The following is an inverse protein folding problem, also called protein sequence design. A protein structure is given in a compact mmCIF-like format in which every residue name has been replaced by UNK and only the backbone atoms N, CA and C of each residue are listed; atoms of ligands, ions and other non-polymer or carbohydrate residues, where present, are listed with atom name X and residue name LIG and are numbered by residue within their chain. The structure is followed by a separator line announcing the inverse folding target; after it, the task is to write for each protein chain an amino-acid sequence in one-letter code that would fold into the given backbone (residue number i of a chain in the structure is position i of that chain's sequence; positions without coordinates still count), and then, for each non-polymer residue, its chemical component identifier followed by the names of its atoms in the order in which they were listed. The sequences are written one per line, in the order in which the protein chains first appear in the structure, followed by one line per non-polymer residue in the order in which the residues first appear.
data_IF_263631174865
#
_entry.id   IF_263631174865
#
_cell.length_a   1.000
_cell.length_b   1.000
_cell.length_c   1.000
_cell.angle_alpha   90.00
_cell.angle_beta   90.00
_cell.angle_gamma   90.00
#
_symmetry.space_group_name_H-M   'P 1'
#
loop_
_entity.id
_entity.type
_entity.pdbx_description
1 polymer ?
#
# COMPACT_ATOMS: atom_id res chain seq x y z
N UNK A 1 -44.78 36.96 54.94
CA UNK A 1 -43.90 37.98 56.01
C UNK A 1 -42.75 37.07 56.33
N UNK A 2 -41.51 36.86 56.32
CA UNK A 2 -40.68 37.87 55.86
C UNK A 2 -39.72 37.11 55.12
N UNK A 3 -38.97 37.35 54.17
CA UNK A 3 -37.43 36.94 53.75
C UNK A 3 -36.23 37.16 54.03
N UNK A 4 -35.11 36.69 54.76
CA UNK A 4 -33.93 36.25 53.35
C UNK A 4 -32.40 37.24 53.29
N UNK A 5 -31.24 36.98 53.55
CA UNK A 5 -30.06 37.49 53.34
C UNK A 5 -29.45 37.40 53.91
N UNK A 6 -28.05 37.72 54.13
CA UNK A 6 -27.17 35.90 53.70
C UNK A 6 -25.80 36.23 54.58
N UNK A 7 -25.04 35.12 54.17
CA UNK A 7 -23.32 35.50 54.85
C UNK A 7 -22.07 34.52 54.07
N UNK A 8 -21.65 35.03 53.43
CA UNK A 8 -20.10 34.42 52.62
C UNK A 8 -19.08 33.64 53.74
N UNK A 9 -19.15 32.21 53.29
CA UNK A 9 -17.82 31.89 54.33
C UNK A 9 -16.82 31.12 53.13
N UNK A 10 -15.50 31.11 53.07
CA UNK A 10 -14.57 30.37 52.85
C UNK A 10 -14.03 28.95 53.44
N UNK A 11 -13.61 28.51 52.61
CA UNK A 11 -12.64 27.10 52.76
C UNK A 11 -12.28 26.60 54.26
N UNK A 12 -12.38 24.99 54.31
CA UNK A 12 -11.38 24.44 54.56
C UNK A 12 -11.63 22.95 54.61
N UNK A 13 -11.42 21.88 54.01
CA UNK A 13 -11.56 20.46 53.76
C UNK A 13 -10.61 19.91 53.23
N UNK A 14 -9.66 18.73 53.85
CA UNK A 14 -8.79 18.06 53.66
C UNK A 14 -9.36 16.75 52.91
N UNK A 15 -8.32 16.31 52.26
CA UNK A 15 -8.15 15.11 51.44
C UNK A 15 -7.00 14.10 51.77
N UNK A 16 -7.46 13.07 52.02
CA UNK A 16 -6.17 11.95 52.38
C UNK A 16 -5.49 11.00 51.04
N UNK A 17 -4.31 10.77 51.16
CA UNK A 17 -4.02 9.84 49.54
C UNK A 17 -3.26 9.32 50.57
N UNK A 18 -3.85 7.65 50.81
CA UNK A 18 -3.28 7.01 50.75
C UNK A 18 -1.95 6.42 49.67
N UNK A 19 -1.02 5.64 50.31
CA UNK A 19 0.49 5.49 49.87
C UNK A 19 0.12 3.92 49.36
N UNK A 20 0.68 3.83 47.89
CA UNK A 20 0.66 2.40 47.40
C UNK A 20 2.17 2.34 46.79
N UNK A 21 2.72 1.07 47.41
CA UNK A 21 3.94 0.73 47.51
C UNK A 21 4.88 0.81 46.14
N UNK A 22 6.04 0.49 45.93
CA UNK A 22 6.86 0.63 44.49
C UNK A 22 7.06 -0.88 43.92
N UNK A 23 6.35 -1.26 42.99
CA UNK A 23 6.81 -2.76 42.37
C UNK A 23 8.08 -2.11 41.63
N UNK A 24 8.87 -3.31 41.36
CA UNK A 24 9.70 -3.05 40.91
C UNK A 24 9.85 -2.48 39.21
N UNK A 25 10.01 -1.44 38.63
CA UNK A 25 10.46 -1.33 37.34
C UNK A 25 12.24 -1.91 37.07
N UNK A 26 12.21 -3.05 36.18
CA UNK A 26 13.62 -3.35 35.34
C UNK A 26 13.91 -2.23 34.81
N UNK A 27 14.87 -1.71 34.70
CA UNK A 27 15.43 -0.28 33.42
C UNK A 27 15.29 -1.13 32.09
N UNK A 28 14.31 -0.95 31.33
CA UNK A 28 14.69 -0.68 29.76
C UNK A 28 16.10 -0.83 28.98
N UNK A 29 16.94 -1.22 28.87
CA UNK A 29 18.34 -1.02 28.06
C UNK A 29 18.62 -0.32 27.01
N UNK A 30 17.85 0.84 27.02
CA UNK A 30 17.98 1.24 25.70
C UNK A 30 19.77 1.35 25.38
N UNK A 31 19.70 0.31 24.19
CA UNK A 31 20.71 -0.27 23.68
C UNK A 31 20.85 0.87 22.29
N UNK A 32 21.06 2.03 22.74
CA UNK A 32 21.67 3.32 21.41
C UNK A 32 23.07 2.78 20.95
N UNK A 33 23.03 1.94 20.10
CA UNK A 33 24.12 1.95 18.39
C UNK A 33 23.61 0.84 17.89
N UNK A 34 22.70 0.95 17.28
CA UNK A 34 22.52 0.21 15.89
C UNK A 34 22.84 1.66 14.87
N UNK A 35 23.78 0.62 13.80
CA UNK A 35 24.45 1.79 12.47
C UNK A 35 22.55 2.53 12.41
N UNK A 36 22.76 3.71 11.57
CA UNK A 36 21.73 4.16 10.92
C UNK A 36 21.47 3.70 9.59
N UNK A 37 21.50 2.44 9.69
CA UNK A 37 20.65 1.65 8.63
C UNK A 37 19.78 1.06 9.15
N UNK A 38 18.43 1.62 9.04
CA UNK A 38 17.16 0.57 8.65
C UNK A 38 17.00 -0.16 7.75
N UNK A 39 17.51 -1.27 8.14
CA UNK A 39 17.48 -2.74 7.18
C UNK A 39 16.33 -2.61 6.32
N UNK A 40 15.72 -1.95 5.88
CA UNK A 40 14.79 -1.46 4.78
C UNK A 40 14.21 -3.27 4.42
N UNK A 41 13.44 -3.47 5.10
CA UNK A 41 12.76 -4.77 5.17
C UNK A 41 12.43 -6.00 3.99
N UNK A 42 12.87 -5.01 2.80
CA UNK A 42 12.74 -5.98 1.47
C UNK A 42 11.21 -6.09 0.79
N UNK A 43 10.74 -5.18 1.42
CA UNK A 43 9.07 -5.42 1.09
C UNK A 43 8.19 -4.69 0.22
N UNK A 44 9.51 -3.31 -0.54
CA UNK A 44 9.04 -2.33 -1.03
C UNK A 44 8.52 -2.99 -2.56
N UNK A 45 7.58 -2.54 -3.45
CA UNK A 45 6.87 -2.59 -5.01
C UNK A 45 7.59 -1.74 -5.61
N UNK A 46 7.90 -1.59 -7.02
CA UNK A 46 8.18 -0.89 -7.58
C UNK A 46 6.68 -0.92 -8.44
N UNK A 47 5.96 0.06 -8.28
CA UNK A 47 5.04 0.12 -9.16
C UNK A 47 4.71 0.87 -10.71
N UNK A 48 5.64 0.30 -11.53
CA UNK A 48 6.03 0.90 -12.89
C UNK A 48 5.16 1.01 -13.86
N UNK A 49 4.74 2.51 -13.91
CA UNK A 49 3.52 3.14 -14.91
C UNK A 49 3.86 2.40 -16.35
N UNK A 50 2.58 1.53 -16.79
CA UNK A 50 2.31 1.20 -17.91
C UNK A 50 2.67 1.97 -19.28
N UNK A 51 2.30 3.04 -19.14
CA UNK A 51 2.91 4.14 -20.56
C UNK A 51 4.39 4.15 -20.07
N UNK A 52 5.45 4.30 -19.33
CA UNK A 52 6.46 4.03 -19.54
C UNK A 52 7.54 3.52 -20.42
N UNK A 53 6.71 2.08 -20.28
CA UNK A 53 7.17 1.05 -21.83
C UNK A 53 7.08 2.16 -22.93
N UNK A 54 6.10 2.04 -22.74
CA UNK A 54 5.96 3.26 -24.43
C UNK A 54 6.68 4.41 -24.33
N UNK A 55 6.79 4.88 -23.88
CA UNK A 55 8.26 6.37 -23.50
C UNK A 55 9.52 6.05 -24.05
N UNK A 56 10.12 4.62 -23.56
CA UNK A 56 11.26 4.76 -23.73
C UNK A 56 11.76 4.39 -24.93
N UNK A 57 11.42 5.11 -26.24
CA UNK A 57 11.77 5.28 -27.11
C UNK A 57 12.35 6.81 -26.97
N UNK A 58 11.27 7.55 -27.01
CA UNK A 58 11.85 9.18 -26.53
C UNK A 58 12.63 9.52 -25.28
N UNK A 59 12.58 8.54 -23.94
CA UNK A 59 12.96 9.11 -22.77
C UNK A 59 13.82 8.12 -22.66
N UNK A 60 15.02 8.45 -23.02
CA UNK A 60 16.65 7.47 -22.92
C UNK A 60 16.40 7.11 -21.49
N UNK A 61 16.29 8.04 -20.59
CA UNK A 61 16.92 7.68 -18.97
C UNK A 61 15.70 6.91 -18.18
N UNK A 62 14.85 6.37 -19.04
CA UNK A 62 14.27 5.60 -18.54
C UNK A 62 14.68 4.00 -18.50
N UNK A 63 15.11 3.65 -19.58
CA UNK A 63 16.54 2.78 -19.79
C UNK A 63 17.42 2.98 -18.49
N UNK A 64 18.16 3.75 -18.62
CA UNK A 64 18.93 3.74 -17.33
C UNK A 64 18.17 3.34 -16.05
N UNK A 65 17.03 3.86 -15.28
CA UNK A 65 16.31 3.99 -14.24
C UNK A 65 16.02 2.56 -14.26
N UNK A 66 15.31 1.79 -15.10
CA UNK A 66 15.15 0.28 -15.03
C UNK A 66 16.27 -0.58 -14.79
N UNK A 67 17.28 -0.02 -15.70
CA UNK A 67 18.46 -0.88 -15.29
C UNK A 67 19.19 -0.82 -13.72
N UNK A 68 19.19 0.55 -13.20
CA UNK A 68 19.31 0.46 -11.76
C UNK A 68 18.62 -0.40 -10.92
N UNK A 69 17.19 -0.31 -10.81
CA UNK A 69 16.16 -1.59 -10.52
C UNK A 69 17.21 -2.84 -9.58
N UNK A 70 17.66 -3.38 -11.17
CA UNK A 70 18.50 -4.44 -10.82
C UNK A 70 19.77 -4.72 -10.00
N UNK A 71 20.03 -3.30 -9.02
CA UNK A 71 21.12 -3.49 -8.10
C UNK A 71 20.53 -3.14 -6.53
N UNK A 72 19.25 -2.93 -6.78
CA UNK A 72 18.15 -2.28 -5.46
C UNK A 72 18.58 -4.11 -4.08
N UNK A 73 18.85 -3.21 -3.21
CA UNK A 73 18.44 -4.00 -1.92
C UNK A 73 17.40 -4.21 -1.27
N UNK A 74 16.20 -3.57 -1.97
CA UNK A 74 14.87 -2.93 -0.64
C UNK A 74 14.12 -3.08 -1.58
N UNK A 75 13.84 -3.50 -2.72
CA UNK A 75 12.63 -3.69 -3.58
C UNK A 75 12.47 -5.32 -3.35
N UNK A 76 10.96 -5.64 -3.24
CA UNK A 76 10.52 -6.54 -3.09
C UNK A 76 10.29 -7.33 -4.50
N UNK A 77 9.12 -6.56 -5.32
CA UNK A 77 8.54 -7.40 -6.36
C UNK A 77 8.46 -6.14 -7.14
N UNK A 78 7.77 -6.25 -8.36
CA UNK A 78 7.34 -5.23 -9.39
C UNK A 78 5.63 -5.49 -9.98
N UNK A 79 4.83 -4.81 -10.09
CA UNK A 79 3.73 -4.98 -10.57
C UNK A 79 3.74 -3.29 -11.64
N UNK A 80 2.80 -3.31 -12.91
CA UNK A 80 2.86 -2.60 -13.69
C UNK A 80 1.24 -2.32 -13.89
N UNK A 81 0.11 -2.33 -13.04
CA UNK A 81 -1.03 -2.94 -14.08
C UNK A 81 -1.97 -3.78 -14.38
N UNK A 82 -0.73 -4.02 -14.95
CA UNK A 82 -0.71 -5.02 -16.13
C UNK A 82 -0.80 -6.79 -16.38
N UNK A 83 -1.09 -7.94 -17.16
CA UNK A 83 -1.04 -8.87 -17.33
C UNK A 83 0.57 -9.36 -17.66
N UNK A 84 1.01 -8.91 -17.93
CA UNK A 84 2.32 -8.63 -18.44
C UNK A 84 3.43 -8.08 -18.05
N UNK A 85 4.97 -8.55 -17.83
CA UNK A 85 6.37 -7.90 -17.77
C UNK A 85 6.17 -7.25 -18.25
N UNK A 86 6.83 -5.95 -18.43
CA UNK A 86 7.90 -4.95 -18.84
C UNK A 86 9.18 -5.27 -19.27
N UNK A 87 9.35 -5.62 -20.79
CA UNK A 87 10.74 -6.23 -20.60
C UNK A 87 11.68 -5.55 -20.77
N UNK A 88 11.78 -4.04 -20.37
CA UNK A 88 13.06 -3.23 -20.21
C UNK A 88 13.70 -4.02 -18.14
N UNK A 89 12.07 -4.55 -17.73
CA UNK A 89 12.60 -4.25 -16.66
C UNK A 89 13.53 -5.94 -15.80
N UNK A 90 14.67 -5.69 -14.90
CA UNK A 90 15.14 -6.94 -14.80
C UNK A 90 13.95 -8.65 -13.92
N UNK A 91 14.31 -8.96 -14.28
CA UNK A 91 13.77 -10.51 -14.10
C UNK A 91 14.66 -11.15 -12.49
N UNK A 92 15.33 -9.86 -11.89
CA UNK A 92 15.81 -10.12 -10.43
C UNK A 92 14.57 -10.38 -9.38
N UNK A 93 14.06 -9.57 -9.62
CA UNK A 93 12.47 -9.32 -8.52
C UNK A 93 11.20 -10.23 -9.15
N UNK A 94 10.67 -10.66 -8.71
CA UNK A 94 9.25 -11.55 -9.26
C UNK A 94 8.24 -10.50 -9.48
N UNK A 95 7.51 -10.61 -10.80
CA UNK A 95 6.18 -9.66 -11.07
C UNK A 95 5.28 -10.61 -10.99
N UNK A 96 4.77 -8.99 -10.52
CA UNK A 96 3.14 -9.62 -9.80
C UNK A 96 2.24 -8.96 -11.07
N UNK A 97 1.45 -10.10 -11.90
CA UNK A 97 0.58 -9.73 -13.03
C UNK A 97 -0.61 -9.34 -11.98
N UNK A 98 -1.41 -8.37 -12.73
CA UNK A 98 -2.76 -7.68 -12.60
C UNK A 98 -4.01 -7.66 -13.50
N UNK A 99 -5.10 -8.64 -13.23
CA UNK A 99 -6.41 -8.34 -13.80
C UNK A 99 -6.82 -7.50 -13.40
N UNK A 100 -6.48 -6.16 -13.90
CA UNK A 100 -6.88 -4.49 -13.73
C UNK A 100 -8.35 -4.71 -13.68
N UNK A 101 -9.12 -5.28 -14.86
CA UNK A 101 -10.11 -5.13 -15.32
C UNK A 101 -10.99 -6.40 -15.99
N UNK A 102 -12.06 -6.16 -16.51
CA UNK A 102 -12.69 -7.41 -17.24
C UNK A 102 -12.04 -7.94 -18.44
N UNK A 103 -11.34 -6.55 -18.95
CA UNK A 103 -10.54 -6.68 -20.40
C UNK A 103 -9.62 -7.61 -20.23
N UNK A 104 -8.82 -7.85 -18.82
CA UNK A 104 -8.09 -8.34 -18.78
C UNK A 104 -8.43 -10.07 -18.15
N UNK A 105 -9.21 -10.78 -18.59
CA UNK A 105 -9.79 -11.97 -18.52
C UNK A 105 -9.95 -12.66 -19.52
N UNK A 106 -9.93 -12.23 -20.81
CA UNK A 106 -10.02 -12.54 -22.14
C UNK A 106 -8.42 -12.03 -22.85
N UNK A 107 -8.55 -12.97 -24.26
CA UNK A 107 -7.51 -12.66 -25.34
C UNK A 107 -6.23 -12.96 -25.16
N UNK A 108 -5.08 -11.75 -25.55
CA UNK A 108 -4.23 -12.21 -25.41
C UNK A 108 -3.54 -11.39 -23.71
N UNK A 109 -4.46 -10.65 -23.16
CA UNK A 109 -4.20 -10.38 -21.94
C UNK A 109 -4.07 -11.46 -20.78
N UNK A 110 -5.02 -12.35 -20.89
CA UNK A 110 -5.25 -13.50 -20.64
C UNK A 110 -4.66 -15.01 -20.59
N UNK A 111 -4.23 -14.94 -21.60
CA UNK A 111 -2.92 -15.76 -22.56
C UNK A 111 -1.65 -15.33 -21.69
N UNK A 112 -1.39 -13.76 -21.55
CA UNK A 112 -0.23 -13.56 -20.84
C UNK A 112 -0.38 -13.64 -19.30
N UNK A 113 -0.95 -13.20 -18.95
CA UNK A 113 -0.84 -14.12 -17.76
C UNK A 113 -1.08 -15.29 -17.32
N UNK A 114 -1.64 -16.18 -18.11
CA UNK A 114 -1.59 -17.58 -17.94
C UNK A 114 0.01 -17.96 -18.03
N UNK A 115 0.65 -17.26 -19.06
CA UNK A 115 2.30 -17.87 -19.39
C UNK A 115 2.95 -17.12 -17.82
N UNK A 116 2.74 -16.24 -17.37
CA UNK A 116 3.26 -15.64 -16.27
C UNK A 116 3.04 -17.12 -14.89
N UNK A 117 1.66 -17.51 -15.01
CA UNK A 117 1.61 -18.18 -13.41
C UNK A 117 2.06 -19.72 -14.08
N UNK A 118 2.20 -20.14 -15.46
CA UNK A 118 2.37 -21.27 -15.84
C UNK A 118 4.01 -21.29 -15.83
N UNK A 119 4.86 -20.56 -15.85
CA UNK A 119 6.51 -20.33 -15.85
C UNK A 119 6.90 -19.99 -14.54
N UNK A 120 5.85 -19.95 -13.31
CA UNK A 120 6.78 -19.53 -12.07
C UNK A 120 5.48 -20.05 -10.93
N UNK A 121 5.97 -21.06 -9.91
CA UNK A 121 4.88 -21.78 -8.97
C UNK A 121 5.02 -19.85 -7.70
N UNK A 122 3.62 -20.12 -7.15
CA UNK A 122 3.56 -19.20 -6.24
C UNK A 122 3.46 -17.67 -6.93
N UNK A 123 3.20 -17.67 -8.53
CA UNK A 123 3.21 -16.34 -8.46
C UNK A 123 1.94 -15.66 -8.07
N UNK A 124 2.19 -14.52 -7.60
CA UNK A 124 1.03 -13.75 -6.84
C UNK A 124 0.21 -12.74 -8.09
N UNK A 125 -0.71 -13.13 -7.91
CA UNK A 125 -1.74 -12.54 -9.00
C UNK A 125 -2.75 -11.19 -8.37
N UNK A 126 -2.36 -10.40 -8.72
CA UNK A 126 -3.48 -9.43 -8.49
C UNK A 126 -5.04 -9.54 -9.57
N UNK A 127 -5.59 -9.32 -8.68
CA UNK A 127 -7.24 -8.75 -9.33
C UNK A 127 -8.31 -7.54 -9.13
N UNK A 128 -8.23 -7.28 -10.03
CA UNK A 128 -9.28 -5.72 -9.89
C UNK A 128 -8.50 -4.60 -9.31
N UNK A 129 -8.84 -3.57 -9.93
CA UNK A 129 -8.05 -2.08 -9.59
C UNK A 129 -9.28 -1.23 -9.04
N UNK A 130 -9.83 -1.21 -8.29
CA UNK A 130 -10.60 0.33 -7.71
C UNK A 130 -12.20 -0.48 -8.58
N UNK A 131 -12.45 -1.66 -8.47
CA UNK A 131 -13.81 -2.07 -8.85
C UNK A 131 -14.86 -1.19 -8.98
N UNK A 132 -14.91 -0.36 -7.27
CA UNK A 132 -16.07 0.62 -6.96
C UNK A 132 -16.44 1.83 -7.94
N UNK A 133 -14.95 2.01 -8.20
CA UNK A 133 -14.57 3.31 -9.54
C UNK A 133 -14.75 2.85 -10.81
N UNK A 134 -14.75 1.95 -10.95
CA UNK A 134 -15.40 1.09 -12.56
C UNK A 134 -16.28 0.70 -12.99
N UNK A 135 -17.60 1.23 -11.88
CA UNK A 135 -18.75 0.54 -12.17
C UNK A 135 -19.32 -1.56 -12.45
N UNK A 136 -18.05 -1.70 -11.46
CA UNK A 136 -18.04 -3.42 -11.47
C UNK A 136 -18.41 -3.68 -9.91
N UNK A 137 -19.88 -4.61 -10.08
CA UNK A 137 -20.29 -5.03 -8.76
C UNK A 137 -19.84 -5.89 -8.09
N UNK A 138 -19.92 -6.23 -6.73
CA UNK A 138 -18.91 -6.96 -6.20
C UNK A 138 -19.38 -8.69 -6.02
N UNK A 139 -20.55 -8.29 -6.95
CA UNK A 139 -21.33 -9.69 -6.78
C UNK A 139 -20.72 -10.50 -8.42
N UNK A 140 -20.54 -9.43 -9.79
CA UNK A 140 -19.99 -9.28 -10.53
C UNK A 140 -18.25 -10.00 -10.27
N UNK A 141 -17.63 -9.01 -9.56
CA UNK A 141 -16.07 -9.70 -9.62
C UNK A 141 -16.48 -11.10 -9.26
N UNK A 142 -17.28 -11.53 -7.97
CA UNK A 142 -17.13 -12.85 -6.91
C UNK A 142 -17.64 -13.69 -8.43
N UNK A 143 -18.26 -13.44 -9.18
CA UNK A 143 -18.66 -14.22 -10.49
C UNK A 143 -17.27 -14.68 -11.48
N UNK A 144 -16.71 -13.74 -11.47
CA UNK A 144 -15.35 -13.95 -12.22
C UNK A 144 -13.96 -14.24 -11.01
N UNK A 145 -14.08 -13.85 -9.85
CA UNK A 145 -13.29 -14.32 -9.45
C UNK A 145 -13.06 -15.73 -9.20
N UNK A 146 -14.52 -16.70 -9.37
CA UNK A 146 -14.69 -17.97 -8.93
C UNK A 146 -14.52 -18.73 -10.09
N UNK A 147 -14.58 -17.82 -11.27
CA UNK A 147 -14.46 -18.65 -12.73
C UNK A 147 -12.89 -18.55 -13.17
N UNK A 148 -12.13 -17.24 -13.04
CA UNK A 148 -11.07 -17.38 -13.59
C UNK A 148 -9.86 -17.23 -12.26
N UNK A 149 -9.97 -16.97 -11.37
CA UNK A 149 -9.10 -16.31 -10.38
C UNK A 149 -9.23 -18.03 -9.73
N UNK A 150 -9.84 -18.25 -9.22
CA UNK A 150 -9.41 -19.65 -8.15
C UNK A 150 -9.07 -20.69 -8.83
N UNK A 151 -9.63 -20.93 -10.52
CA UNK A 151 -8.49 -22.28 -11.33
C UNK A 151 -7.08 -21.47 -11.37
N UNK A 152 -6.42 -19.93 -11.40
CA UNK A 152 -4.99 -20.16 -11.52
C UNK A 152 -4.37 -20.38 -9.88
N UNK A 153 -4.94 -21.06 -8.90
CA UNK A 153 -4.53 -21.01 -7.45
C UNK A 153 -4.67 -22.86 -7.81
N UNK A 154 -5.51 -23.38 -7.85
CA UNK A 154 -5.71 -24.85 -8.38
C UNK A 154 -5.14 -25.44 -9.46
N UNK A 155 -4.74 -24.86 -10.47
CA UNK A 155 -4.05 -25.35 -11.40
C UNK A 155 -2.16 -24.85 -11.05
N UNK A 156 -1.73 -23.98 -11.08
CA UNK A 156 -1.18 -23.06 -11.48
C UNK A 156 0.25 -22.98 -9.45
N UNK A 157 -0.94 -23.28 -8.40
CA UNK A 157 -0.21 -23.24 -7.41
C UNK A 157 -0.48 -21.24 -7.35
N UNK A 158 -0.83 -20.56 -8.04
CA UNK A 158 -1.14 -19.31 -7.60
C UNK A 158 -1.48 -18.89 -6.13
N UNK A 159 -0.83 -17.65 -5.92
CA UNK A 159 -0.99 -16.90 -4.95
C UNK A 159 -1.99 -15.62 -4.99
N UNK A 160 -3.54 -15.77 -4.39
CA UNK A 160 -4.55 -14.76 -5.39
C UNK A 160 -4.60 -13.50 -4.16
N UNK A 161 -4.47 -12.29 -4.62
CA UNK A 161 -4.94 -10.97 -4.06
C UNK A 161 -6.16 -10.35 -4.59
N UNK A 162 -7.21 -10.07 -3.09
CA UNK A 162 -8.26 -9.64 -3.08
C UNK A 162 -8.50 -7.78 -4.29
N UNK A 163 -9.33 -7.83 -5.01
CA UNK A 163 -9.66 -5.84 -5.24
C UNK A 163 -8.99 -4.81 -4.69
N UNK A 164 -8.12 -4.10 -5.42
CA UNK A 164 -7.41 -3.21 -4.55
C UNK A 164 -8.79 -1.86 -4.41
N UNK A 165 -9.52 -1.71 -3.52
CA UNK A 165 -10.31 -0.73 -3.62
C UNK A 165 -9.58 0.69 -2.75
N UNK A 166 -9.83 1.67 -3.21
CA UNK A 166 -9.69 2.68 -2.24
C UNK A 166 -10.27 2.85 -0.63
N UNK A 167 -9.70 3.76 -0.09
CA UNK A 167 -9.63 4.09 1.45
C UNK A 167 -10.84 4.88 1.92
N UNK A 168 -12.05 5.32 0.48
CA UNK A 168 -13.00 5.85 1.22
C UNK A 168 -14.03 4.43 1.24
N UNK A 169 -15.30 5.01 2.12
CA UNK A 169 -16.28 4.49 2.49
C UNK A 169 -16.44 3.83 0.82
N UNK A 170 -16.83 4.07 0.08
CA UNK A 170 -17.57 2.94 -0.80
C UNK A 170 -16.36 2.02 -1.45
N UNK A 171 -15.32 2.19 -1.68
CA UNK A 171 -13.91 0.89 -1.57
C UNK A 171 -14.54 -0.12 -0.25
N UNK A 172 -14.35 0.81 0.30
CA UNK A 172 -14.89 -0.16 2.04
C UNK A 172 -15.89 -1.23 2.44
N UNK A 173 -17.23 -0.95 1.87
CA UNK A 173 -18.35 -1.09 1.21
C UNK A 173 -18.23 -2.63 0.60
N UNK A 174 -17.56 -2.30 -0.79
CA UNK A 174 -17.63 -2.75 -1.59
C UNK A 174 -16.63 -4.46 -1.33
N UNK A 175 -15.69 -3.85 -0.70
CA UNK A 175 -14.31 -4.90 -0.30
C UNK A 175 -15.07 -5.56 0.60
N UNK A 176 -16.15 -5.20 1.96
CA UNK A 176 -16.54 -5.60 2.66
C UNK A 176 -17.77 -7.06 1.99
N UNK A 177 -18.66 -6.49 0.86
CA UNK A 177 -19.45 -7.61 -0.01
C UNK A 177 -18.79 -8.33 -0.59
N UNK A 178 -17.68 -8.09 -1.54
CA UNK A 178 -16.50 -8.99 -2.16
C UNK A 178 -16.47 -10.41 -0.64
N UNK A 179 -15.43 -9.72 -0.01
CA UNK A 179 -15.19 -10.53 0.95
C UNK A 179 -16.45 -11.83 2.06
N UNK A 180 -17.39 -10.71 1.98
CA UNK A 180 -18.26 -11.62 2.83
C UNK A 180 -19.54 -12.58 1.79
N UNK A 181 -19.55 -12.56 0.75
CA UNK A 181 -19.47 -13.43 -0.84
C UNK A 181 -19.01 -14.90 -0.63
N UNK A 182 -17.78 -14.86 -0.40
CA UNK A 182 -16.69 -16.06 -0.73
C UNK A 182 -16.61 -17.08 0.90
N UNK A 183 -16.43 -18.24 0.36
CA UNK A 183 -16.48 -18.86 1.48
C UNK A 183 -14.85 -19.05 1.70
N UNK A 184 -14.85 -19.79 3.23
CA UNK A 184 -13.24 -19.64 3.86
C UNK A 184 -12.16 -20.37 2.50
N UNK A 185 -12.87 -21.03 1.64
CA UNK A 185 -12.00 -22.05 0.73
C UNK A 185 -11.52 -20.81 -0.52
N UNK A 186 -12.72 -19.89 -0.71
CA UNK A 186 -12.30 -18.83 -1.68
C UNK A 186 -11.47 -17.64 -1.22
N UNK A 187 -11.47 -17.48 -0.03
CA UNK A 187 -10.85 -16.48 0.53
C UNK A 187 -9.05 -16.21 -0.55
N UNK A 188 -9.32 -14.50 -0.86
CA UNK A 188 -7.65 -14.57 -1.14
C UNK A 188 -6.81 -15.01 -0.17
N UNK A 189 -5.63 -15.10 -0.86
CA UNK A 189 -4.11 -15.38 0.27
C UNK A 189 -4.10 -13.87 0.96
N UNK A 190 -4.47 -12.41 0.08
CA UNK A 190 -3.55 -11.47 0.49
C UNK A 190 -4.94 -10.35 0.06
N UNK A 191 -5.13 -9.21 1.26
CA UNK A 191 -6.14 -8.21 1.44
C UNK A 191 -5.08 -7.13 0.37
N UNK A 192 -5.44 -6.58 -0.74
CA UNK A 192 -4.78 -5.59 -1.40
C UNK A 192 -5.71 -4.04 -0.86
N UNK A 193 -4.62 -3.03 -0.73
CA UNK A 193 -5.92 -2.05 -0.30
C UNK A 193 -4.62 -0.44 -0.70
N UNK A 194 -5.58 0.33 -1.02
CA UNK A 194 -5.15 1.68 -1.91
C UNK A 194 -5.60 2.68 -0.84
N UNK A 195 -4.88 3.75 0.11
CA UNK A 195 -4.22 4.55 0.76
C UNK A 195 -3.91 5.96 -0.20
N UNK A 196 -4.83 7.26 -0.16
CA UNK A 196 -4.68 8.54 -0.29
C UNK A 196 -5.50 9.17 0.34
N UNK A 197 -5.16 10.45 0.59
CA UNK A 197 -5.85 11.13 1.14
C UNK A 197 -5.84 12.82 0.65
N UNK A 198 -6.92 13.72 1.44
CA UNK A 198 -6.69 15.00 0.73
C UNK A 198 -5.05 16.00 1.15
N UNK A 199 -5.13 16.89 -0.11
CA UNK A 199 -3.98 16.94 -0.37
C UNK A 199 -3.95 18.53 0.28
N UNK A 200 -4.66 18.89 1.18
CA UNK A 200 -5.24 19.68 2.62
C UNK A 200 -5.17 19.07 4.09
N UNK A 201 -4.89 17.95 3.79
CA UNK A 201 -4.49 16.89 5.41
C UNK A 201 -3.24 17.38 6.12
N UNK A 202 -3.17 17.89 7.09
CA UNK A 202 -1.68 17.73 7.81
C UNK A 202 -1.02 16.52 7.53
N UNK A 203 0.48 16.80 7.38
CA UNK A 203 1.45 15.16 7.24
C UNK A 203 0.85 14.17 8.15
N UNK A 204 1.22 14.85 9.72
CA UNK A 204 0.85 13.56 10.90
C UNK A 204 -0.52 13.25 10.67
N UNK A 205 -1.09 13.86 10.37
CA UNK A 205 -2.84 13.19 10.16
C UNK A 205 -2.77 12.28 9.20
N UNK A 206 -2.09 12.27 8.36
CA UNK A 206 -2.31 11.54 6.99
C UNK A 206 -1.63 10.47 7.61
N UNK A 207 -0.17 10.59 8.27
CA UNK A 207 0.45 9.34 8.84
C UNK A 207 -0.18 8.89 9.50
N UNK A 208 -1.07 8.83 10.63
CA UNK A 208 -2.06 8.50 11.64
C UNK A 208 -3.54 8.21 10.58
N UNK A 209 -3.64 8.58 9.71
CA UNK A 209 -4.59 7.77 8.79
C UNK A 209 -4.37 6.50 8.43
N UNK A 210 -3.11 6.43 7.72
CA UNK A 210 -2.35 5.15 6.96
C UNK A 210 -3.07 3.94 8.21
N UNK A 211 -1.96 4.50 9.18
CA UNK A 211 -1.49 3.67 10.02
C UNK A 211 -3.26 3.04 10.96
N UNK A 212 -3.83 3.45 11.42
CA UNK A 212 -5.72 3.32 11.56
C UNK A 212 -6.12 2.39 10.93
N UNK A 213 -5.87 2.76 9.26
CA UNK A 213 -6.65 2.33 8.04
C UNK A 213 -5.90 0.23 7.96
N UNK A 214 -5.20 0.30 7.45
CA UNK A 214 -4.22 -0.79 7.64
C UNK A 214 -4.62 -1.46 8.64
N UNK A 215 -4.46 -1.27 10.09
CA UNK A 215 -4.75 -1.92 11.25
C UNK A 215 -5.57 -2.42 11.37
N UNK A 216 -7.13 -1.48 10.87
CA UNK A 216 -8.55 -1.63 10.92
C UNK A 216 -8.78 -2.80 10.27
N UNK A 217 -8.54 -2.83 8.65
CA UNK A 217 -8.25 -3.87 7.42
C UNK A 217 -7.99 -5.32 8.39
N UNK A 218 -6.71 -5.06 8.29
CA UNK A 218 -6.04 -6.26 9.24
C UNK A 218 -6.68 -6.72 10.35
N UNK A 219 -7.25 -6.08 11.28
CA UNK A 219 -8.17 -6.51 12.21
C UNK A 219 -9.27 -7.48 11.55
N UNK A 220 -10.19 -6.68 10.67
CA UNK A 220 -11.45 -6.93 10.10
C UNK A 220 -11.38 -8.23 9.58
N UNK A 221 -9.80 -8.70 8.49
CA UNK A 221 -10.14 -9.77 7.58
C UNK A 221 -9.14 -10.79 8.05
N UNK A 222 -8.08 -10.41 9.05
CA UNK A 222 -7.46 -11.52 9.35
C UNK A 222 -6.71 -12.10 8.76
N UNK A 223 -6.11 -11.55 7.36
CA UNK A 223 -5.29 -11.83 6.15
C UNK A 223 -4.26 -11.09 6.11
N UNK A 224 -2.98 -11.70 5.57
CA UNK A 224 -1.76 -10.50 5.06
C UNK A 224 -2.01 -9.37 4.62
N UNK A 225 -1.77 -8.28 4.06
CA UNK A 225 -2.05 -7.22 3.68
C UNK A 225 -0.95 -6.95 2.66
N UNK A 226 -1.51 -6.39 1.07
CA UNK A 226 -0.37 -5.91 0.07
C UNK A 226 -1.01 -4.32 0.26
N UNK A 227 0.04 -3.44 0.26
CA UNK A 227 -0.60 -2.32 -0.10
C UNK A 227 -0.38 -1.76 -1.39
N UNK A 228 -1.15 -1.94 -2.46
CA UNK A 228 -1.10 -2.34 -4.24
C UNK A 228 -0.39 -0.59 -4.12
N UNK A 229 -1.24 0.07 -3.36
CA UNK A 229 -0.84 1.66 -3.91
C UNK A 229 -1.22 2.75 -2.81
N UNK A 230 -0.44 4.34 -2.53
CA UNK A 230 -0.02 4.88 -1.14
C UNK A 230 0.78 6.08 -2.36
N UNK A 231 -0.07 7.17 -1.47
CA UNK A 231 1.25 8.24 -1.97
C UNK A 231 0.49 9.59 -0.87
N UNK A 232 1.21 10.56 -0.48
CA UNK A 232 1.03 11.62 -0.18
C UNK A 232 0.19 12.83 -1.20
N UNK A 233 -1.02 12.83 -1.22
CA UNK A 233 -1.34 14.35 -1.99
C UNK A 233 -1.00 15.61 -1.69
N UNK A 234 -0.05 15.79 -0.49
CA UNK A 234 0.21 17.04 -0.55
C UNK A 234 1.29 17.91 -1.62
N UNK A 235 1.07 18.62 -1.87
CA UNK A 235 1.92 20.00 -2.57
C UNK A 235 3.18 19.75 -2.00
N UNK A 236 3.36 19.70 -1.04
CA UNK A 236 4.77 20.25 -0.14
C UNK A 236 6.03 19.10 -0.20
N UNK A 237 6.83 19.24 -0.89
CA UNK A 237 8.23 18.09 -0.75
C UNK A 237 8.42 17.65 0.06
N UNK A 238 8.91 18.25 1.60
CA UNK A 238 9.16 17.81 2.85
C UNK A 238 7.93 17.17 3.17
N UNK A 239 6.50 17.68 3.34
CA UNK A 239 5.34 16.74 3.81
C UNK A 239 5.50 15.28 2.64
N UNK A 240 5.58 15.44 1.57
CA UNK A 240 5.47 14.05 0.81
C UNK A 240 6.32 13.12 1.29
N UNK A 241 7.77 13.83 1.45
CA UNK A 241 9.02 12.83 1.91
C UNK A 241 8.46 12.42 3.13
N UNK A 242 7.89 13.22 4.19
CA UNK A 242 8.17 12.88 6.03
C UNK A 242 7.05 11.69 5.80
N UNK A 243 6.19 11.85 5.02
CA UNK A 243 4.82 10.59 4.68
C UNK A 243 5.33 9.39 4.48
N UNK A 244 6.42 9.83 3.08
CA UNK A 244 6.80 8.27 2.34
C UNK A 244 7.75 7.68 3.32
N UNK A 245 8.79 8.44 4.14
CA UNK A 245 9.97 7.80 4.90
C UNK A 245 9.03 7.74 6.31
N UNK A 246 8.08 7.87 6.94
CA UNK A 246 7.46 7.48 7.86
C UNK A 246 6.45 6.18 7.86
N UNK A 247 5.55 6.28 7.15
CA UNK A 247 4.48 5.29 6.50
C UNK A 247 5.39 4.22 6.02
N UNK A 248 6.54 3.93 5.14
CA UNK A 248 7.45 2.86 4.84
C UNK A 248 8.00 2.19 5.92
N UNK A 249 8.49 3.29 7.24
CA UNK A 249 9.45 2.78 8.33
C UNK A 249 8.25 1.60 9.26
N UNK A 250 6.88 2.18 9.41
CA UNK A 250 5.79 1.23 9.87
C UNK A 250 5.66 0.74 9.53
N UNK A 251 5.17 0.21 7.83
CA UNK A 251 5.16 -0.98 7.27
C UNK A 251 6.39 -1.67 7.44
N UNK A 252 7.22 -1.69 7.67
CA UNK A 252 8.52 -2.59 7.26
C UNK A 252 8.57 -2.93 9.08
N UNK A 253 8.05 -2.35 9.67
CA UNK A 253 7.69 -3.06 11.33
C UNK A 253 6.23 -3.87 11.31
N UNK A 254 6.06 -3.64 10.07
CA UNK A 254 4.51 -4.93 10.09
C UNK A 254 4.47 -6.52 10.30
N UNK A 255 4.72 -7.46 10.29
CA UNK A 255 4.47 -8.41 10.50
C UNK A 255 3.28 -8.98 9.24
N UNK A 256 2.31 -8.57 9.49
CA UNK A 256 1.21 -8.74 8.52
C UNK A 256 1.37 -7.94 7.16
N UNK A 257 2.19 -6.88 7.07
CA UNK A 257 2.23 -6.72 5.98
C UNK A 257 3.35 -7.11 4.96
N UNK A 258 2.92 -7.91 3.84
CA UNK A 258 3.36 -8.43 3.46
C UNK A 258 4.51 -7.70 2.01
N UNK A 259 4.44 -6.63 1.51
CA UNK A 259 4.31 -5.88 0.33
C UNK A 259 3.79 -4.68 0.40
N UNK A 260 4.79 -3.65 0.11
CA UNK A 260 4.00 -2.24 -0.41
C UNK A 260 4.60 -1.67 -1.05
N UNK A 261 3.63 -0.81 -1.81
CA UNK A 261 3.81 0.45 -3.15
C UNK A 261 3.51 1.50 -3.33
N UNK A 262 4.68 2.45 -3.19
CA UNK A 262 4.34 3.93 -3.27
C UNK A 262 4.23 4.35 -4.55
N UNK A 263 3.13 5.04 -4.76
CA UNK A 263 2.91 5.60 -6.68
C UNK A 263 3.50 6.74 -6.69
N UNK A 264 4.01 6.50 -7.43
CA UNK A 264 5.04 7.80 -8.45
C UNK A 264 6.19 7.28 -9.68
N UNK A 265 6.48 6.13 -9.67
CA UNK A 265 7.20 6.07 -10.57
C UNK A 265 6.58 6.26 -12.08
N UNK A 266 6.46 7.03 -12.36
CA UNK A 266 6.07 7.97 -13.69
C UNK A 266 6.79 8.70 -14.02
N UNK A 267 7.27 9.56 -15.62
CA UNK A 267 7.50 10.55 -15.75
C UNK A 267 6.96 11.97 -15.86
N UNK A 268 5.74 11.60 -15.44
CA UNK A 268 4.33 12.59 -15.15
C UNK A 268 3.67 12.15 -14.60
N UNK A 269 3.40 13.51 -13.79
CA UNK A 269 1.73 13.14 -12.94
C UNK A 269 0.69 12.54 -13.50
N UNK A 270 0.10 11.72 -13.15
CA UNK A 270 -0.73 10.53 -14.05
C UNK A 270 -2.56 11.67 -13.93
N UNK A 271 -2.97 12.24 -13.06
CA UNK A 271 -4.14 13.29 -12.72
C UNK A 271 -3.57 14.44 -11.50
N UNK A 272 -4.62 15.35 -11.57
CA UNK A 272 -4.68 16.08 -10.74
C UNK A 272 -4.53 16.05 -9.34
N UNK A 273 -5.22 14.30 -9.01
CA UNK A 273 -5.14 14.20 -7.68
C UNK A 273 -3.88 13.44 -6.91
N UNK A 274 -3.04 12.92 -7.58
CA UNK A 274 -1.94 12.93 -7.19
C UNK A 274 -0.87 13.93 -6.91
N UNK A 275 0.11 13.86 -6.35
CA UNK A 275 1.39 15.04 -6.20
C UNK A 275 2.06 15.03 -6.85
N UNK A 276 2.35 15.94 -7.61
CA UNK A 276 3.89 16.04 -8.47
C UNK A 276 4.94 15.52 -7.37
N UNK A 277 4.80 16.49 -6.40
CA UNK A 277 5.76 16.02 -4.83
C UNK A 277 6.15 14.57 -4.84
N UNK A 278 5.25 13.69 -5.22
CA UNK A 278 5.35 12.51 -4.98
C UNK A 278 5.93 11.56 -6.38
N UNK A 279 6.33 12.03 -7.32
CA UNK A 279 6.94 11.86 -8.40
C UNK A 279 8.21 11.23 -8.22
N UNK A 280 8.68 9.91 -8.77
CA UNK A 280 9.72 9.09 -8.54
C UNK A 280 10.69 9.52 -9.71
N UNK A 281 10.37 9.24 -10.74
CA UNK A 281 11.17 9.83 -11.79
C UNK A 281 10.44 11.13 -12.75
N UNK A 282 11.51 11.97 -13.19
CA UNK A 282 11.31 13.44 -13.52
C UNK A 282 11.26 13.27 -15.16
N UNK A 283 11.16 14.22 -15.77
CA UNK A 283 10.59 13.83 -17.19
C UNK A 283 11.80 14.01 -18.02
N UNK A 284 12.47 13.58 -17.41
CA UNK A 284 13.73 12.90 -18.70
C UNK A 284 14.29 11.60 -18.08
N UNK A 285 13.05 10.76 -17.31
CA UNK A 285 13.49 9.82 -16.59
C UNK A 285 14.42 9.19 -15.58
N UNK A 286 14.80 9.83 -15.23
CA UNK A 286 15.93 9.83 -14.34
C UNK A 286 15.05 10.16 -12.57
N UNK A 287 15.60 9.08 -11.90
CA UNK A 287 14.83 8.88 -10.75
C UNK A 287 15.85 10.47 -9.73
N UNK A 288 14.27 11.26 -9.14
CA UNK A 288 14.75 12.03 -8.46
C UNK A 288 15.13 11.42 -6.92
N UNK A 289 15.13 12.28 -6.06
CA UNK A 289 16.13 12.56 -4.82
C UNK A 289 14.53 11.39 -4.01
N UNK A 290 13.41 11.28 -3.70
CA UNK A 290 12.72 10.43 -3.67
C UNK A 290 12.66 9.35 -4.45
N UNK A 291 13.09 9.32 -5.42
CA UNK A 291 12.71 7.63 -6.23
C UNK A 291 14.15 7.43 -6.07
N UNK A 292 15.26 7.67 -5.48
CA UNK A 292 16.76 7.37 -5.62
C UNK A 292 16.39 6.51 -3.81
N UNK A 293 15.57 7.38 -3.10
CA UNK A 293 15.48 6.80 -1.83
C UNK A 293 14.94 5.72 -1.82
N UNK A 294 13.51 5.91 -2.80
CA UNK A 294 12.60 4.33 -2.67
C UNK A 294 13.22 3.02 -3.27
N UNK A 295 14.33 2.85 -4.08
CA UNK A 295 14.93 2.17 -4.78
C UNK A 295 16.10 2.01 -3.84
N UNK A 296 16.57 2.40 -3.02
CA UNK A 296 17.84 2.25 -1.99
C UNK A 296 19.23 2.69 -2.60
N UNK A 297 19.07 3.65 -3.10
CA UNK A 297 20.42 4.87 -3.81
C UNK A 297 20.56 5.56 -3.10
#
# INVERSE_FOLDING_TARGET
MVLLQSIRRIAYFAACVLLASPANAVPVETSNTLSQRASASGKRIILWETSLTAELKSIPGLLTAAKTLASSTVIKSITNWETKRPQELSTRFPFRPMVRTPQHLTGDNWNSLISVVSSQKNTIVHFYNEPERNGISAADAVTQWRQKMLPLREKYGAKLVAPGCASDPNGSNWLQEFMGSLSAKEKPDYINLHFYTLPTNPCDQEIQNAKNFFTEKHNTYKLPIIVGEIASTSRDKTQVENFTKQVSKWLDGQDWIAEYGFFGVSTKVVDEFVSPAAQMLDSNGAWTDLGKWWIGE
#
